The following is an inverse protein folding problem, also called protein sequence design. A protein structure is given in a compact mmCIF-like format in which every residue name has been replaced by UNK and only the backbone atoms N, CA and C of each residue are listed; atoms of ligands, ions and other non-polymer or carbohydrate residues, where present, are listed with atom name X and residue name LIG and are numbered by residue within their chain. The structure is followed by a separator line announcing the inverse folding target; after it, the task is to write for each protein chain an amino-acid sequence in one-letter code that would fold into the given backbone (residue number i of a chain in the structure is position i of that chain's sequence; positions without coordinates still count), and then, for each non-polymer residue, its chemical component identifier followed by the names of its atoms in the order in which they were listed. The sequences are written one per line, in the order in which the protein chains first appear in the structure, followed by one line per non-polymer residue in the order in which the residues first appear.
data_IF_872139621627
#
_entry.id   IF_872139621627
#
_cell.length_a   1.000
_cell.length_b   1.000
_cell.length_c   1.000
_cell.angle_alpha   90.00
_cell.angle_beta   90.00
_cell.angle_gamma   90.00
#
_symmetry.space_group_name_H-M   'P 1'
#
loop_
_entity.id
_entity.type
_entity.pdbx_description
1 polymer ?
#
# COMPACT_ATOMS: atom_id res chain seq x y z
N UNK A 1 -5.61 -55.13 7.90
CA UNK A 1 -6.12 -54.47 7.27
C UNK A 1 -6.49 -53.36 8.42
N UNK A 2 -5.76 -52.31 8.33
CA UNK A 2 -5.81 -51.62 10.15
C UNK A 2 -6.50 -50.12 8.77
N UNK A 3 -7.59 -49.40 9.18
CA UNK A 3 -7.92 -48.47 8.85
C UNK A 3 -7.71 -47.38 9.58
N UNK A 4 -6.29 -46.50 9.25
CA UNK A 4 -5.80 -45.27 10.20
C UNK A 4 -6.66 -43.99 9.57
N UNK A 5 -7.58 -43.77 9.90
CA UNK A 5 -8.10 -42.56 9.91
C UNK A 5 -7.15 -40.99 9.95
N UNK A 6 -7.40 -40.45 8.77
CA UNK A 6 -6.30 -39.22 8.67
C UNK A 6 -7.13 -38.27 9.49
N UNK A 7 -6.38 -38.22 11.26
CA UNK A 7 -6.64 -37.23 11.84
C UNK A 7 -6.10 -36.06 11.53
N UNK A 8 -6.65 -34.95 11.14
CA UNK A 8 -5.79 -33.62 10.89
C UNK A 8 -6.13 -32.71 12.01
N UNK A 9 -4.90 -32.34 12.13
CA UNK A 9 -3.80 -31.68 13.23
C UNK A 9 -4.49 -30.21 13.24
N UNK A 10 -5.37 -29.43 13.93
CA UNK A 10 -6.06 -28.50 13.74
C UNK A 10 -4.74 -27.39 15.18
N UNK A 11 -3.46 -27.47 14.51
CA UNK A 11 -2.57 -26.46 15.37
C UNK A 11 -3.31 -25.54 16.28
N UNK A 12 -3.77 -25.75 17.10
CA UNK A 12 -4.56 -24.93 18.47
C UNK A 12 -4.07 -23.40 18.23
N UNK A 13 -3.33 -22.52 17.29
CA UNK A 13 -3.22 -21.40 17.10
C UNK A 13 -4.34 -20.89 16.02
N UNK A 14 -5.25 -21.75 15.46
CA UNK A 14 -6.53 -21.04 14.72
C UNK A 14 -7.68 -21.40 15.82
N UNK A 15 -7.66 -20.86 17.17
CA UNK A 15 -8.78 -20.83 17.82
C UNK A 15 -10.69 -20.47 16.55
N UNK A 16 -11.39 -21.79 16.30
CA UNK A 16 -12.34 -21.06 15.70
C UNK A 16 -13.35 -20.55 16.62
N UNK A 17 -12.70 -18.83 16.76
CA UNK A 17 -13.27 -18.08 17.17
C UNK A 17 -12.58 -16.47 17.37
N UNK A 18 -11.42 -17.05 17.10
CA UNK A 18 -10.27 -15.12 17.15
C UNK A 18 -10.38 -14.58 15.77
N UNK A 19 -11.01 -13.50 15.75
CA UNK A 19 -10.57 -12.41 14.80
C UNK A 19 -9.64 -11.31 14.76
N UNK A 20 -8.05 -12.40 14.54
CA UNK A 20 -7.05 -12.19 14.71
C UNK A 20 -6.59 -11.85 13.41
N UNK A 21 -5.77 -11.00 13.13
CA UNK A 21 -4.64 -10.84 12.19
C UNK A 21 -3.82 -12.62 11.86
N UNK A 22 -3.51 -12.86 11.17
CA UNK A 22 -3.07 -14.68 11.30
C UNK A 22 -1.36 -14.43 10.38
N UNK A 23 -0.32 -14.69 11.27
CA UNK A 23 0.84 -14.47 10.74
C UNK A 23 1.51 -15.88 10.40
N UNK A 24 2.01 -16.02 9.49
CA UNK A 24 1.91 -17.86 8.91
C UNK A 24 3.70 -17.40 8.21
N UNK A 25 4.45 -18.19 9.28
CA UNK A 25 6.10 -18.33 8.78
C UNK A 25 5.98 -19.18 7.15
N UNK A 26 6.50 -18.52 6.15
CA UNK A 26 6.43 -19.44 5.17
C UNK A 26 8.42 -19.47 5.00
N UNK A 27 8.71 -20.10 3.93
CA UNK A 27 10.18 -20.84 3.92
C UNK A 27 11.06 -19.29 3.77
N UNK A 28 12.32 -20.02 3.78
CA UNK A 28 13.17 -19.16 3.30
C UNK A 28 12.88 -17.48 3.61
N UNK A 29 12.62 -16.96 5.03
CA UNK A 29 12.30 -15.65 5.63
C UNK A 29 11.59 -15.03 5.00
N UNK A 30 10.86 -15.78 4.58
CA UNK A 30 9.28 -14.85 4.10
C UNK A 30 8.28 -15.30 5.10
N UNK A 31 7.15 -14.28 4.86
CA UNK A 31 6.07 -14.42 6.52
C UNK A 31 4.50 -14.03 5.51
N UNK A 32 3.73 -14.43 5.73
CA UNK A 32 2.42 -14.22 4.96
C UNK A 32 1.86 -13.41 6.39
N UNK A 33 1.27 -12.53 5.99
CA UNK A 33 0.30 -12.06 6.89
C UNK A 33 -1.24 -11.89 6.70
N UNK A 34 -2.14 -12.49 6.82
CA UNK A 34 -3.76 -12.40 5.95
C UNK A 34 -4.71 -11.26 7.06
N UNK A 35 -4.71 -10.70 6.49
CA UNK A 35 -5.72 -9.58 7.06
C UNK A 35 -7.42 -9.83 7.02
N UNK A 36 -7.50 -10.91 6.14
CA UNK A 36 -9.00 -11.15 6.31
C UNK A 36 -9.69 -10.14 5.21
N UNK A 37 -10.73 -9.27 5.40
CA UNK A 37 -11.01 -8.45 4.53
C UNK A 37 -11.59 -7.24 4.84
N UNK A 38 -11.02 -6.38 3.78
CA UNK A 38 -10.94 -4.81 3.80
C UNK A 38 -11.64 -3.66 3.00
N UNK A 39 -12.23 -2.84 2.84
CA UNK A 39 -12.97 -1.94 2.40
C UNK A 39 -11.85 -1.39 0.64
N UNK A 40 -12.13 -1.25 -0.58
CA UNK A 40 -11.55 -0.60 -1.37
C UNK A 40 -11.53 0.96 -0.92
N UNK A 41 -10.59 1.45 -1.67
CA UNK A 41 -9.99 2.97 -1.03
C UNK A 41 -9.93 3.71 0.08
N UNK A 42 -9.96 2.55 1.33
CA UNK A 42 -9.61 2.90 2.31
C UNK A 42 -7.99 2.84 2.87
N UNK A 43 -7.33 3.19 3.79
CA UNK A 43 -6.29 3.50 4.47
C UNK A 43 -6.69 3.20 5.68
N UNK A 44 -5.77 1.99 6.00
CA UNK A 44 -5.64 1.24 7.51
C UNK A 44 -3.98 1.56 7.94
N UNK A 45 -4.30 1.73 9.56
CA UNK A 45 -3.11 1.12 9.84
C UNK A 45 -3.73 -0.50 10.36
N UNK A 46 -2.60 -1.54 10.49
CA UNK A 46 -2.23 -2.71 10.77
C UNK A 46 -1.47 -2.80 11.79
N UNK A 47 -1.44 -3.63 13.15
CA UNK A 47 -0.52 -3.79 14.21
C UNK A 47 -0.49 -5.12 13.98
N UNK A 48 0.53 -6.05 14.44
CA UNK A 48 0.76 -7.12 14.16
C UNK A 48 1.60 -7.61 15.07
N UNK A 49 2.27 -8.62 15.54
CA UNK A 49 3.73 -9.16 16.46
C UNK A 49 4.16 -10.54 15.44
N UNK A 50 5.08 -10.26 15.13
CA UNK A 50 6.37 -11.17 14.35
C UNK A 50 7.43 -12.18 15.98
N UNK A 51 7.32 -12.94 15.95
CA UNK A 51 8.07 -13.63 16.60
C UNK A 51 9.85 -13.28 16.63
N UNK A 52 10.56 -12.58 17.35
CA UNK A 52 12.05 -12.68 16.65
C UNK A 52 12.60 -13.49 16.47
N UNK A 53 12.33 -14.85 16.51
CA UNK A 53 12.86 -16.14 16.35
C UNK A 53 12.77 -16.19 14.75
N UNK A 54 11.67 -15.60 14.28
CA UNK A 54 11.28 -15.49 12.88
C UNK A 54 11.86 -14.72 12.29
N UNK A 55 12.45 -13.36 12.44
CA UNK A 55 12.99 -12.43 12.21
C UNK A 55 14.20 -12.39 12.13
N UNK A 56 14.94 -13.38 12.62
CA UNK A 56 16.60 -13.33 13.18
C UNK A 56 16.98 -14.38 12.62
N UNK A 57 17.02 -14.45 11.17
CA UNK A 57 17.54 -15.61 10.37
C UNK A 57 19.01 -15.08 10.29
N UNK A 58 19.67 -15.85 11.89
CA UNK A 58 20.97 -15.33 11.96
C UNK A 58 21.93 -16.71 11.15
N UNK A 59 23.01 -15.68 10.69
CA UNK A 59 24.49 -16.51 10.96
C UNK A 59 25.17 -16.04 12.26
N UNK A 60 25.34 -17.35 13.01
CA UNK A 60 25.27 -17.69 14.46
C UNK A 60 26.68 -16.53 15.16
N UNK A 61 25.68 -16.14 16.12
CA UNK A 61 26.89 -15.33 16.97
C UNK A 61 26.80 -14.02 16.96
N UNK A 62 25.56 -12.97 15.97
CA UNK A 62 25.83 -11.62 16.34
C UNK A 62 24.71 -11.50 17.75
N UNK A 63 25.44 -10.00 18.13
CA UNK A 63 24.47 -9.01 19.10
C UNK A 63 23.17 -9.20 19.00
N UNK A 64 21.95 -9.88 19.40
CA UNK A 64 20.87 -9.64 19.71
C UNK A 64 20.23 -8.60 20.18
N UNK A 65 20.55 -7.23 19.76
CA UNK A 65 21.01 -5.56 20.80
C UNK A 65 20.06 -4.82 19.77
N UNK A 66 20.66 -4.91 18.68
CA UNK A 66 20.41 -3.40 17.51
C UNK A 66 19.09 -4.02 17.13
N UNK A 67 18.46 -2.34 16.81
CA UNK A 67 17.37 -2.17 16.15
C UNK A 67 16.72 -2.65 15.06
N UNK A 68 15.62 -2.93 14.71
CA UNK A 68 15.07 -3.69 13.70
C UNK A 68 15.08 -2.33 12.47
N UNK A 69 15.47 -2.72 11.22
CA UNK A 69 15.33 -1.29 10.10
C UNK A 69 14.36 -2.05 9.11
N UNK A 70 13.61 -1.10 8.03
CA UNK A 70 13.22 -1.10 7.21
C UNK A 70 14.56 -1.44 5.77
N UNK A 71 14.36 -2.79 5.46
CA UNK A 71 15.77 -3.28 4.18
C UNK A 71 14.95 -3.13 2.95
N UNK A 72 15.66 -2.61 2.23
CA UNK A 72 15.24 -1.88 0.53
C UNK A 72 14.62 -0.98 0.61
N UNK A 73 14.72 -0.11 -0.95
CA UNK A 73 14.27 0.86 -1.19
C UNK A 73 12.40 0.68 -1.13
N UNK A 74 11.75 1.31 -0.33
CA UNK A 74 10.53 0.73 0.04
C UNK A 74 9.39 1.48 -0.85
N UNK A 75 9.41 1.72 -2.39
CA UNK A 75 9.08 2.48 -3.25
C UNK A 75 7.41 2.32 -3.09
N UNK A 76 6.80 1.57 -2.40
CA UNK A 76 5.27 0.88 -1.96
C UNK A 76 4.74 2.07 -1.40
N UNK A 77 4.27 3.51 -2.34
CA UNK A 77 3.05 4.25 -1.32
C UNK A 77 2.33 3.85 -0.81
N UNK A 78 1.73 2.53 -1.67
CA UNK A 78 0.71 1.84 -0.90
C UNK A 78 0.65 0.48 0.34
N UNK A 79 1.74 0.47 0.73
CA UNK A 79 2.04 -0.01 1.89
C UNK A 79 3.60 0.39 2.72
N UNK A 80 3.64 0.86 3.77
CA UNK A 80 4.71 1.62 4.34
C UNK A 80 4.63 1.46 6.03
N UNK A 81 5.36 0.57 6.70
CA UNK A 81 6.15 0.31 7.34
C UNK A 81 5.98 1.82 8.21
N UNK A 82 5.05 2.05 9.35
CA UNK A 82 5.11 3.40 10.15
C UNK A 82 5.97 3.35 11.54
N UNK A 83 6.03 2.28 11.97
CA UNK A 83 6.34 1.81 13.50
C UNK A 83 6.63 0.50 13.75
N UNK A 84 7.83 0.37 14.55
CA UNK A 84 8.17 -0.83 15.03
C UNK A 84 8.71 -1.23 16.12
N UNK A 85 8.21 -1.76 16.99
CA UNK A 85 9.15 -1.65 18.48
C UNK A 85 9.21 -3.15 18.67
N UNK A 86 10.28 -3.61 19.26
CA UNK A 86 10.85 -4.54 19.77
C UNK A 86 10.43 -4.63 21.34
N UNK A 87 10.10 -5.89 21.73
CA UNK A 87 9.34 -6.39 22.68
C UNK A 87 10.21 -7.74 22.93
N UNK A 88 10.15 -8.13 24.28
CA UNK A 88 11.34 -8.85 24.51
C UNK A 88 11.63 -10.17 24.04
N UNK A 89 10.92 -10.95 22.99
CA UNK A 89 10.42 -12.22 22.06
C UNK A 89 10.04 -11.86 21.04
N UNK A 90 8.96 -10.60 20.71
CA UNK A 90 8.44 -10.15 19.95
C UNK A 90 9.11 -9.42 19.25
N UNK A 91 8.42 -8.73 17.89
CA UNK A 91 8.65 -7.48 17.26
C UNK A 91 7.18 -7.66 16.74
N UNK A 92 6.87 -5.77 17.46
CA UNK A 92 5.82 -6.03 17.12
C UNK A 92 5.69 -4.62 16.09
N UNK A 93 5.36 -4.83 14.94
CA UNK A 93 4.79 -3.81 13.70
C UNK A 93 3.65 -3.26 13.38
N UNK A 94 3.90 -1.59 13.23
CA UNK A 94 2.28 -1.03 12.66
C UNK A 94 3.00 -0.76 11.08
N UNK A 95 1.63 -0.91 10.25
CA UNK A 95 2.10 -0.63 9.08
C UNK A 95 1.03 0.09 8.31
N UNK A 96 0.79 0.99 7.39
CA UNK A 96 0.10 2.17 7.25
C UNK A 96 -0.06 1.30 5.66
N UNK A 97 -1.31 0.87 5.49
CA UNK A 97 -1.82 -0.02 4.37
C UNK A 97 -2.86 0.47 3.13
N UNK A 98 -2.94 1.23 1.98
CA UNK A 98 -3.92 1.48 0.99
C UNK A 98 -4.65 0.50 0.49
N UNK A 99 -5.95 0.23 0.77
CA UNK A 99 -6.42 -0.83 -0.19
C UNK A 99 -6.95 -0.66 -1.86
N UNK A 100 -6.26 -0.42 -2.63
CA UNK A 100 -6.41 0.33 -4.19
C UNK A 100 -6.74 -0.83 -5.08
N UNK A 101 -6.82 -1.95 -4.39
CA UNK A 101 -6.75 -3.11 -5.48
C UNK A 101 -8.27 -4.20 -5.09
N UNK A 102 -9.22 -3.68 -5.73
CA UNK A 102 -10.24 -4.61 -5.67
C UNK A 102 -10.05 -6.83 -5.46
N UNK A 103 -10.86 -6.90 -4.99
CA UNK A 103 -10.95 -8.40 -5.42
C UNK A 103 -10.06 -9.27 -4.28
N UNK A 104 -8.52 -8.90 -4.92
CA UNK A 104 -7.03 -9.68 -3.70
C UNK A 104 -5.74 -8.36 -3.68
N UNK A 105 -5.84 -7.89 -2.71
CA UNK A 105 -4.79 -7.04 -2.63
C UNK A 105 -3.60 -8.11 -1.54
N UNK A 106 -2.43 -7.53 -2.20
CA UNK A 106 -0.64 -8.43 -2.03
C UNK A 106 -0.12 -7.46 -1.98
N UNK A 107 0.18 -7.13 -0.91
CA UNK A 107 1.56 -5.89 -0.70
C UNK A 107 2.87 -6.98 0.03
N UNK A 108 3.76 -6.26 -0.12
CA UNK A 108 5.04 -6.81 -0.02
C UNK A 108 6.08 -5.15 0.74
N UNK A 109 6.90 -5.81 1.52
CA UNK A 109 8.06 -4.97 1.98
C UNK A 109 9.09 -5.83 3.00
N UNK A 110 10.19 -5.37 3.07
CA UNK A 110 11.04 -5.92 3.55
C UNK A 110 11.73 -5.02 4.87
N UNK A 111 12.08 -5.91 5.91
CA UNK A 111 12.80 -5.44 7.66
C UNK A 111 13.81 -6.68 7.96
N UNK A 112 14.80 -5.86 8.19
CA UNK A 112 16.20 -6.59 9.20
C UNK A 112 16.48 -6.43 10.46
N UNK A 113 16.40 -7.78 10.91
CA UNK A 113 16.89 -7.22 12.51
C UNK A 113 17.63 -6.42 13.62
N UNK A 114 18.97 -6.95 12.47
CA UNK A 114 20.30 -6.19 12.86
C UNK A 114 20.61 -5.85 11.22
N UNK A 115 21.93 -4.76 11.50
CA UNK A 115 22.54 -4.53 10.26
C UNK A 115 23.03 -5.73 9.53
N UNK A 116 23.79 -6.85 9.82
CA UNK A 116 24.17 -8.11 9.24
C UNK A 116 23.02 -9.16 9.30
N UNK A 117 21.85 -8.85 9.73
CA UNK A 117 20.84 -10.02 9.75
C UNK A 117 20.19 -10.28 8.03
N UNK A 118 20.00 -11.02 7.66
CA UNK A 118 19.16 -11.75 6.32
C UNK A 118 17.88 -11.14 6.28
N UNK A 119 17.25 -10.33 5.23
CA UNK A 119 15.78 -9.68 5.06
C UNK A 119 14.92 -10.98 5.14
N UNK A 120 13.98 -9.99 6.02
CA UNK A 120 12.73 -10.55 6.04
C UNK A 120 11.57 -9.98 5.08
N UNK A 121 11.25 -11.17 4.48
CA UNK A 121 10.16 -10.68 3.20
C UNK A 121 8.74 -10.74 4.01
N UNK A 122 8.03 -10.01 4.14
CA UNK A 122 6.72 -9.86 4.35
C UNK A 122 5.50 -9.69 3.32
N UNK A 123 4.30 -10.44 2.97
CA UNK A 123 2.79 -10.44 2.38
C UNK A 123 2.11 -9.90 3.34
N UNK A 124 1.41 -8.82 2.99
CA UNK A 124 0.47 -8.15 3.34
C UNK A 124 -1.14 -8.96 2.32
N UNK A 125 -1.28 -10.09 2.91
CA UNK A 125 -2.98 -10.60 1.62
C UNK A 125 -4.16 -10.17 2.62
N UNK A 126 -5.34 -9.78 1.79
CA UNK A 126 -6.67 -9.57 1.93
C UNK A 126 -7.02 -10.06 1.38
N UNK A 127 -8.81 -9.60 1.25
CA UNK A 127 -9.65 -9.86 0.22
C UNK A 127 -9.72 -8.16 0.01
N UNK A 128 -10.43 -8.15 -0.89
CA UNK A 128 -10.72 -6.11 -0.71
C UNK A 128 -12.11 -6.29 -1.46
N UNK A 129 -13.32 -5.43 -0.65
CA UNK A 129 -14.55 -5.59 -1.13
C UNK A 129 -14.46 -4.23 -1.88
N UNK A 130 -15.23 -4.12 -3.22
CA UNK A 130 -15.97 -3.23 -3.65
C UNK A 130 -16.98 -2.24 -2.91
N UNK A 131 -17.11 -1.01 -3.95
CA UNK A 131 -18.41 -0.60 -3.69
C UNK A 131 -19.48 -0.93 -4.03
N UNK A 132 -20.56 -1.15 -2.44
CA UNK A 132 -21.98 -1.85 -2.38
C UNK A 132 -21.95 -3.22 -2.05
N UNK A 133 -20.56 -3.84 -1.69
CA UNK A 133 -20.01 -5.50 -1.12
C UNK A 133 -20.41 -5.05 0.26
N UNK A 134 -21.12 -4.18 1.03
CA UNK A 134 -21.54 -3.95 2.11
C UNK A 134 -19.94 -3.61 3.53
N UNK A 135 -20.11 -3.61 4.43
CA UNK A 135 -18.79 -3.39 5.45
C UNK A 135 -18.30 -4.28 6.39
N UNK A 136 -16.84 -4.78 5.52
CA UNK A 136 -16.03 -6.12 5.80
C UNK A 136 -15.76 -5.95 7.48
N UNK A 137 -16.00 -7.23 8.18
CA UNK A 137 -15.32 -7.05 9.21
C UNK A 137 -13.84 -6.96 9.14
N UNK A 138 -13.55 -6.04 10.27
CA UNK A 138 -11.79 -5.88 10.19
C UNK A 138 -11.21 -6.49 11.27
N UNK A 139 -10.12 -7.80 11.28
CA UNK A 139 -9.49 -8.04 12.15
C UNK A 139 -9.23 -7.11 13.60
N UNK A 140 -8.24 -7.74 14.46
CA UNK A 140 -7.68 -7.38 15.36
C UNK A 140 -6.72 -7.00 15.16
N UNK A 141 -6.12 -5.60 14.94
CA UNK A 141 -4.87 -4.86 14.52
C UNK A 141 -5.06 -3.95 13.49
N UNK A 142 -6.76 -4.17 13.15
CA UNK A 142 -6.81 -3.25 11.64
C UNK A 142 -7.47 -2.00 11.96
N UNK A 143 -7.36 -1.32 11.74
CA UNK A 143 -8.29 0.54 11.88
C UNK A 143 -8.17 1.04 10.64
N UNK A 144 -9.44 1.24 10.31
CA UNK A 144 -9.08 2.11 9.06
C UNK A 144 -8.96 3.75 9.49
N UNK A 145 -8.17 4.32 9.07
CA UNK A 145 -7.48 5.81 9.16
C UNK A 145 -8.07 6.62 8.56
N UNK A 146 -8.51 6.69 6.63
CA UNK A 146 -8.96 7.65 6.47
C UNK A 146 -9.76 7.06 5.14
N UNK A 147 -10.23 7.42 4.15
CA UNK A 147 -10.63 7.43 2.93
C UNK A 147 -10.26 7.92 2.00
N UNK A 148 -10.01 7.63 1.09
CA UNK A 148 -9.70 8.27 -0.44
C UNK A 148 -10.94 8.76 -0.93
N UNK A 149 -11.09 9.91 -1.32
CA UNK A 149 -12.26 9.92 -2.76
C UNK A 149 -11.96 9.98 -3.55
N UNK A 150 -12.03 8.73 -4.50
CA UNK A 150 -12.00 8.63 -6.04
C UNK A 150 -13.24 9.30 -6.24
N UNK A 151 -13.20 10.51 -6.55
CA UNK A 151 -14.14 11.28 -7.41
C UNK A 151 -14.03 10.33 -8.97
N UNK A 152 -15.48 9.82 -8.90
CA UNK A 152 -16.00 9.57 -10.19
C UNK A 152 -16.39 10.34 -11.06
N UNK A 153 -14.71 10.61 -12.01
CA UNK A 153 -15.10 11.07 -13.29
C UNK A 153 -16.38 10.25 -14.01
N UNK A 154 -17.86 10.56 -13.12
CA UNK A 154 -18.70 10.69 -13.98
C UNK A 154 -18.61 10.91 -15.41
N UNK A 155 -18.54 10.38 -16.66
CA UNK A 155 -18.49 10.46 -17.68
C UNK A 155 -19.78 10.66 -17.76
N UNK A 156 -20.58 11.26 -17.74
CA UNK A 156 -21.69 11.43 -18.50
C UNK A 156 -22.13 11.56 -19.82
N UNK A 157 -22.44 10.59 -20.32
CA UNK A 157 -22.72 10.08 -21.85
C UNK A 157 -23.90 10.56 -22.22
N UNK A 158 -23.89 11.84 -22.54
CA UNK A 158 -24.81 12.34 -22.93
C UNK A 158 -24.94 12.04 -24.01
N UNK A 159 -26.02 10.95 -24.70
CA UNK A 159 -26.28 10.85 -25.92
C UNK A 159 -27.23 11.73 -26.27
N UNK A 160 -26.91 12.73 -26.97
CA UNK A 160 -28.05 14.06 -28.05
C UNK A 160 -27.26 13.75 -29.39
N UNK A 161 -28.66 12.60 -29.90
CA UNK A 161 -28.66 12.68 -31.11
C UNK A 161 -29.49 14.08 -32.07
N UNK A 162 -28.74 14.79 -32.48
CA UNK A 162 -29.41 15.65 -33.33
C UNK A 162 -28.85 15.95 -34.54
N UNK A 163 -29.26 14.90 -35.38
CA UNK A 163 -29.03 15.14 -36.69
C UNK A 163 -29.30 16.55 -37.37
N UNK A 164 -28.88 17.43 -37.80
CA UNK A 164 -28.77 18.20 -39.30
C UNK A 164 -27.68 18.91 -39.64
N UNK A 165 -28.13 18.44 -41.01
CA UNK A 165 -26.96 19.19 -42.37
C UNK A 165 -27.54 19.86 -43.50
N UNK A 166 -27.12 21.30 -42.90
CA UNK A 166 -26.92 21.85 -44.54
C UNK A 166 -25.99 23.47 -43.94
N UNK A 167 -24.63 23.51 -44.74
CA UNK A 167 -24.56 23.78 -46.18
C UNK A 167 -24.34 25.53 -46.41
N UNK A 168 -23.32 25.76 -46.98
CA UNK A 168 -22.72 26.84 -47.81
C UNK A 168 -22.44 28.23 -47.21
N UNK A 169 -21.13 28.14 -47.14
CA UNK A 169 -20.28 29.76 -47.74
C UNK A 169 -20.46 30.89 -48.17
N UNK A 170 -19.69 31.69 -47.63
CA UNK A 170 -18.94 33.05 -48.18
C UNK A 170 -18.18 33.79 -48.06
N UNK A 171 -17.10 34.23 -48.31
CA UNK A 171 -16.02 35.16 -48.36
C UNK A 171 -15.92 36.22 -47.49
N UNK A 172 -14.38 37.25 -47.47
CA UNK A 172 -13.79 36.99 -47.73
C UNK A 172 -13.01 38.24 -47.17
N UNK A 173 -10.82 38.44 -47.33
CA UNK A 173 -10.50 39.43 -47.34
C UNK A 173 -10.30 40.56 -46.46
N UNK A 174 -9.20 40.18 -46.20
CA UNK A 174 -8.01 42.08 -45.37
C UNK A 174 -7.16 41.88 -44.04
N UNK A 175 -6.04 41.67 -45.43
CA UNK A 175 -4.94 42.08 -44.59
C UNK A 175 -4.64 43.38 -44.12
N UNK A 176 -4.13 43.67 -43.33
CA UNK A 176 -2.74 44.91 -43.63
C UNK A 176 -1.79 45.03 -41.77
N UNK A 177 -0.38 44.93 -42.21
CA UNK A 177 0.60 45.00 -41.60
C UNK A 177 1.32 46.01 -41.24
N UNK A 178 1.54 46.27 -39.26
CA UNK A 178 2.37 47.21 -39.16
C UNK A 178 3.40 46.78 -37.79
N UNK A 179 4.65 46.76 -38.69
CA UNK A 179 5.60 47.04 -37.91
C UNK A 179 6.05 47.81 -37.17
N UNK A 180 6.31 48.10 -35.47
CA UNK A 180 6.98 48.90 -34.85
C UNK A 180 7.73 48.50 -34.10
N UNK A 181 9.63 49.00 -33.84
CA UNK A 181 10.54 48.23 -33.13
C UNK A 181 10.35 49.24 -31.88
N UNK A 182 11.34 48.50 -30.48
CA UNK A 182 12.08 49.48 -30.39
C UNK A 182 12.17 49.61 -28.58
N UNK A 183 13.42 49.52 -28.02
CA UNK A 183 13.36 50.10 -26.71
C UNK A 183 13.79 49.40 -25.72
N UNK A 184 14.77 48.57 -24.41
CA UNK A 184 15.95 49.22 -24.24
C UNK A 184 14.98 49.41 -22.82
N UNK A 185 16.13 48.55 -21.58
CA UNK A 185 16.14 49.22 -20.10
C UNK A 185 15.86 48.27 -19.18
N UNK A 186 16.31 47.49 -18.97
CA UNK A 186 17.78 47.99 -17.72
C UNK A 186 17.80 48.05 -16.35
N UNK A 187 18.52 47.31 -15.69
CA UNK A 187 18.74 47.23 -13.92
C UNK A 187 18.00 45.92 -13.76
N UNK A 188 18.99 45.07 -13.02
CA UNK A 188 20.38 45.51 -12.13
C UNK A 188 19.87 45.56 -10.66
N UNK A 189 20.50 44.54 -9.95
CA UNK A 189 20.73 44.54 -8.41
C UNK A 189 21.21 43.04 -7.90
N UNK A 190 22.34 42.25 -7.81
CA UNK A 190 23.11 42.29 -6.54
C UNK A 190 22.06 41.81 -5.01
N UNK A 191 22.31 41.18 -4.82
CA UNK A 191 22.66 41.28 -2.97
C UNK A 191 22.84 39.97 -2.52
N UNK A 192 23.95 39.39 -2.62
CA UNK A 192 25.20 39.67 -1.57
C UNK A 192 24.72 38.43 -0.11
N UNK A 193 25.94 37.27 -0.09
CA UNK A 193 26.15 36.65 0.77
C UNK A 193 26.21 37.11 2.61
N UNK A 194 25.61 36.00 2.97
CA UNK A 194 26.07 35.85 4.50
C UNK A 194 26.24 34.80 4.46
#
# INVERSE_FOLDING_TARGET
MSDKDPYVHFSSASGAGCNNIVVQPLRHGHLNVSLGFLQINHRYHVEFTVPWNTCVLQPEGGSHTEPAMISGETTNSNCRVIDFTRERDDLRLKVELFAQTERFLKEKFQIKCCEGGSPLTIYMNARVFGKGQGTPVLRNGIRCVGVENVTEEETEDDEDDDDNAAAAASSEVGATAAEIKSSSGGGGSSGKAT
#
